data_IF_256346794925
#
_entry.id   IF_256346794925
#
_cell.length_a   1.000
_cell.length_b   1.000
_cell.length_c   1.000
_cell.angle_alpha   90.00
_cell.angle_beta   90.00
_cell.angle_gamma   90.00
#
_symmetry.space_group_name_H-M   'P 1'
#
loop_
_entity.id
_entity.type
_entity.pdbx_description
1 polymer ?
#
# COMPACT_ATOMS: atom_id res chain seq x y z
N UNK A 1 37.73 -62.38 -11.69
CA UNK A 1 37.32 -60.80 -11.76
C UNK A 1 36.39 -60.23 -12.99
N UNK A 2 35.54 -59.94 -12.06
CA UNK A 2 34.23 -59.23 -12.77
C UNK A 2 34.46 -57.88 -13.44
N UNK A 3 34.68 -57.47 -14.78
CA UNK A 3 34.72 -56.37 -15.43
C UNK A 3 33.21 -55.47 -14.96
N UNK A 4 33.43 -54.65 -14.34
CA UNK A 4 32.07 -53.56 -14.19
C UNK A 4 31.34 -53.53 -15.62
N UNK A 5 29.88 -53.37 -15.46
CA UNK A 5 29.46 -53.28 -16.89
C UNK A 5 29.78 -51.88 -17.18
N UNK A 6 30.20 -51.41 -18.78
CA UNK A 6 30.03 -49.95 -18.93
C UNK A 6 28.81 -49.41 -19.01
N UNK A 7 28.52 -48.62 -18.12
CA UNK A 7 27.11 -48.01 -19.09
C UNK A 7 27.18 -47.39 -20.08
N UNK A 8 26.03 -47.70 -21.05
CA UNK A 8 26.38 -47.25 -22.41
C UNK A 8 26.26 -45.70 -22.11
N UNK A 9 26.79 -44.50 -22.98
CA UNK A 9 26.88 -43.41 -23.04
C UNK A 9 26.08 -42.77 -23.07
N UNK A 10 25.24 -42.96 -23.51
CA UNK A 10 23.26 -42.53 -23.79
C UNK A 10 22.61 -42.42 -22.74
N UNK A 11 23.07 -43.73 -21.64
CA UNK A 11 22.45 -43.30 -20.42
C UNK A 11 23.22 -42.30 -19.59
N UNK A 12 24.39 -42.04 -19.75
CA UNK A 12 24.59 -41.30 -18.97
C UNK A 12 24.50 -40.06 -19.55
N UNK A 13 24.43 -39.65 -21.05
CA UNK A 13 23.63 -38.24 -21.08
C UNK A 13 22.47 -37.66 -20.95
N UNK A 14 22.06 -39.08 -20.72
CA UNK A 14 19.94 -38.87 -19.92
C UNK A 14 19.99 -38.67 -19.01
N UNK A 15 21.21 -39.11 -18.04
CA UNK A 15 21.21 -38.85 -16.87
C UNK A 15 21.11 -37.41 -16.55
N UNK A 16 22.56 -36.94 -17.17
CA UNK A 16 23.00 -35.28 -17.25
C UNK A 16 22.03 -34.71 -17.31
N UNK A 17 21.14 -34.84 -18.69
CA UNK A 17 19.99 -34.01 -19.06
C UNK A 17 18.99 -33.68 -17.72
N UNK A 18 18.61 -34.99 -17.75
CA UNK A 18 17.90 -35.17 -16.48
C UNK A 18 17.87 -34.23 -15.38
N UNK A 19 19.34 -33.95 -14.87
CA UNK A 19 19.66 -33.83 -14.01
C UNK A 19 19.91 -32.05 -14.14
N UNK A 20 20.03 -31.74 -15.50
CA UNK A 20 20.02 -29.94 -15.88
C UNK A 20 18.39 -30.08 -15.78
N UNK A 21 17.43 -30.52 -16.11
CA UNK A 21 16.63 -30.06 -16.64
C UNK A 21 16.02 -30.53 -14.73
N UNK A 22 15.74 -31.22 -14.02
CA UNK A 22 15.43 -30.87 -12.97
C UNK A 22 15.92 -29.69 -11.88
N UNK A 23 17.01 -29.08 -12.06
CA UNK A 23 17.90 -28.31 -11.26
C UNK A 23 17.90 -26.79 -12.14
N UNK A 24 17.24 -26.50 -13.24
CA UNK A 24 16.55 -26.00 -13.97
C UNK A 24 15.30 -25.40 -13.73
N UNK A 25 14.36 -26.44 -13.41
CA UNK A 25 13.00 -26.27 -12.81
C UNK A 25 13.05 -26.14 -11.24
N UNK A 26 13.97 -26.30 -10.29
CA UNK A 26 14.01 -25.82 -8.91
C UNK A 26 14.57 -24.51 -8.85
N UNK A 27 15.60 -23.89 -9.60
CA UNK A 27 16.06 -22.53 -9.46
C UNK A 27 15.03 -21.35 -9.72
N UNK A 28 14.19 -21.81 -10.87
CA UNK A 28 13.12 -20.91 -11.65
C UNK A 28 11.82 -21.43 -10.52
N UNK A 29 11.69 -21.98 -10.32
CA UNK A 29 10.85 -22.21 -8.79
C UNK A 29 10.93 -21.58 -7.61
N UNK A 30 12.02 -21.19 -7.09
CA UNK A 30 12.79 -20.53 -6.45
C UNK A 30 12.56 -19.50 -6.22
N UNK A 31 13.02 -18.99 -7.77
CA UNK A 31 13.21 -17.71 -7.73
C UNK A 31 11.91 -17.19 -8.21
N UNK A 32 11.36 -17.55 -8.57
CA UNK A 32 9.54 -17.43 -8.85
C UNK A 32 8.65 -17.14 -7.42
N UNK A 33 9.22 -18.09 -6.32
CA UNK A 33 8.68 -18.11 -4.43
C UNK A 33 9.08 -17.03 -4.49
N UNK A 34 10.42 -16.50 -4.36
CA UNK A 34 11.30 -15.15 -3.86
C UNK A 34 10.25 -13.93 -4.46
N UNK A 35 10.32 -14.05 -5.43
CA UNK A 35 9.44 -12.51 -5.95
C UNK A 35 7.91 -12.50 -5.65
N UNK A 36 7.12 -13.65 -5.02
CA UNK A 36 5.91 -14.02 -4.66
C UNK A 36 5.96 -13.53 -3.11
N UNK A 37 7.11 -13.59 -2.07
CA UNK A 37 7.21 -13.20 -1.03
C UNK A 37 7.15 -11.96 -0.99
N UNK A 38 6.28 -11.77 -0.10
CA UNK A 38 5.45 -10.48 0.47
C UNK A 38 4.15 -9.86 -0.78
N UNK A 39 4.01 -10.50 -1.42
CA UNK A 39 2.64 -10.38 -1.97
C UNK A 39 1.90 -10.59 -1.44
N UNK A 40 1.06 -9.80 -1.34
CA UNK A 40 -0.97 -9.66 -0.45
C UNK A 40 -1.51 -11.13 -1.52
N UNK A 41 -1.77 -11.68 -1.03
CA UNK A 41 -3.21 -12.87 -1.23
C UNK A 41 -4.42 -12.86 -1.40
N UNK A 42 -4.62 -11.63 -0.37
CA UNK A 42 -6.42 -11.14 -0.09
C UNK A 42 -6.06 -9.90 0.41
N UNK A 43 -7.13 -9.18 0.35
CA UNK A 43 -7.41 -8.33 0.83
C UNK A 43 -8.06 -7.92 2.44
N UNK A 44 -6.94 -7.01 2.97
CA UNK A 44 -7.23 -6.64 4.06
C UNK A 44 -8.58 -6.10 4.66
N UNK A 45 -9.21 -6.31 6.12
CA UNK A 45 -9.69 -5.61 6.59
C UNK A 45 -9.79 -3.87 6.44
N UNK A 46 -10.04 -3.36 6.11
CA UNK A 46 -9.77 -2.10 5.55
C UNK A 46 -10.00 -1.13 6.90
N UNK A 47 -10.69 -0.55 7.69
CA UNK A 47 -11.43 -0.19 8.76
C UNK A 47 -10.06 -1.17 9.81
N UNK A 48 -9.74 -1.86 9.95
CA UNK A 48 -8.71 -2.64 10.49
C UNK A 48 -7.37 -2.15 10.25
N UNK A 49 -6.93 -1.13 9.32
CA UNK A 49 -5.86 -0.77 9.14
C UNK A 49 -5.28 0.60 10.05
N UNK A 50 -6.64 1.14 10.05
CA UNK A 50 -6.05 2.31 11.11
C UNK A 50 -6.61 1.93 12.59
N UNK A 51 -5.77 2.40 13.49
CA UNK A 51 -6.42 1.88 14.81
C UNK A 51 -7.51 2.50 15.33
N UNK A 52 -8.50 2.27 16.16
CA UNK A 52 -9.54 3.04 16.51
C UNK A 52 -9.13 4.12 17.85
N UNK A 53 -7.36 3.98 18.09
CA UNK A 53 -6.98 5.06 19.39
C UNK A 53 -6.57 6.54 18.33
N UNK A 54 -5.96 6.15 17.21
CA UNK A 54 -5.75 6.81 16.03
C UNK A 54 -7.15 7.77 15.16
N UNK A 55 -8.17 6.76 15.24
CA UNK A 55 -9.45 7.36 15.07
C UNK A 55 -9.87 8.15 15.69
N UNK A 56 -9.83 7.64 16.95
CA UNK A 56 -10.23 8.56 18.10
C UNK A 56 -9.15 9.64 18.60
N UNK A 57 -8.09 10.18 18.39
CA UNK A 57 -7.21 10.59 18.31
C UNK A 57 -7.74 11.71 17.07
N UNK A 58 -7.83 12.03 15.91
CA UNK A 58 -8.33 12.76 15.13
C UNK A 58 -9.27 12.79 14.45
N UNK A 59 -10.17 11.93 15.52
CA UNK A 59 -11.35 12.26 15.03
C UNK A 59 -12.54 12.13 16.40
N UNK A 60 -12.46 12.28 17.20
CA UNK A 60 -12.80 12.33 18.81
C UNK A 60 -14.79 11.81 18.70
N UNK A 61 -15.20 12.63 17.81
CA UNK A 61 -17.11 12.42 17.82
C UNK A 61 -17.03 11.39 16.90
N UNK A 62 -16.47 10.67 16.14
CA UNK A 62 -16.57 9.62 15.03
C UNK A 62 -17.67 8.70 15.63
N UNK A 63 -18.42 7.98 15.05
CA UNK A 63 -19.10 6.85 15.48
C UNK A 63 -18.93 5.79 14.95
N UNK A 64 -17.57 5.26 14.21
CA UNK A 64 -16.92 4.21 13.61
C UNK A 64 -16.33 4.21 12.49
N UNK A 65 -15.82 3.38 11.67
CA UNK A 65 -15.49 3.34 10.23
C UNK A 65 -16.80 2.93 9.44
N UNK A 66 -16.87 3.08 8.43
CA UNK A 66 -17.78 2.73 7.75
C UNK A 66 -16.78 1.95 6.19
N UNK A 67 -17.03 0.72 6.04
CA UNK A 67 -16.58 -0.26 5.03
C UNK A 67 -16.78 -0.07 3.72
N UNK A 68 -16.24 -0.22 2.63
CA UNK A 68 -17.01 0.00 1.06
C UNK A 68 -15.81 -0.96 0.40
N UNK A 69 -16.08 -1.44 -1.01
CA UNK A 69 -15.31 -2.33 -1.54
C UNK A 69 -13.91 -1.60 -1.90
N UNK A 70 -13.16 -1.84 -1.31
CA UNK A 70 -11.56 -1.38 -1.56
C UNK A 70 -11.27 -0.38 -0.35
N UNK A 71 -12.21 0.56 0.57
CA UNK A 71 -12.10 1.81 0.94
C UNK A 71 -12.85 1.50 3.06
N UNK A 72 -12.11 2.35 3.26
CA UNK A 72 -13.25 2.77 4.71
C UNK A 72 -12.91 4.26 5.00
N UNK A 73 -14.18 4.35 5.44
CA UNK A 73 -14.42 5.97 6.16
C UNK A 73 -14.90 6.17 7.31
N UNK A 74 -13.67 7.18 8.43
CA UNK A 74 -14.46 7.61 9.33
C UNK A 74 -14.78 8.89 9.18
N UNK A 75 -15.62 9.41 9.80
CA UNK A 75 -16.00 11.39 9.54
C UNK A 75 -16.69 11.25 10.87
N UNK A 76 -16.43 12.78 11.12
CA UNK A 76 -17.09 13.47 12.65
C UNK A 76 -18.51 13.47 12.03
N UNK A 77 -19.68 14.03 12.79
CA UNK A 77 -20.58 14.20 12.91
C UNK A 77 -20.77 15.69 12.27
N UNK A 78 -21.81 15.78 11.58
CA UNK A 78 -22.15 17.41 10.96
C UNK A 78 -22.60 18.24 11.43
N UNK A 79 -21.68 19.24 12.16
CA UNK A 79 -22.18 20.75 12.55
C UNK A 79 -22.86 21.36 11.81
N UNK A 80 -23.66 22.00 11.86
CA UNK A 80 -24.48 23.12 11.37
C UNK A 80 -22.79 24.26 10.04
N UNK A 81 -23.34 24.30 9.29
CA UNK A 81 -22.35 25.64 8.83
C UNK A 81 -20.56 24.45 8.69
N UNK A 82 -20.30 23.63 8.92
CA UNK A 82 -18.83 23.26 9.05
C UNK A 82 -18.69 22.27 8.31
N UNK A 83 -17.68 22.02 7.54
CA UNK A 83 -17.08 20.95 7.07
C UNK A 83 -16.59 20.08 7.75
N UNK A 84 -17.26 18.50 7.49
CA UNK A 84 -16.90 17.86 8.42
C UNK A 84 -15.03 17.19 8.40
N UNK A 85 -14.65 16.87 9.10
CA UNK A 85 -13.19 16.47 9.69
C UNK A 85 -13.57 14.71 9.41
N UNK A 86 -12.87 14.27 8.55
CA UNK A 86 -12.74 12.77 7.86
C UNK A 86 -11.13 12.10 7.67
N UNK A 87 -11.29 10.73 7.61
CA UNK A 87 -10.17 9.94 7.81
C UNK A 87 -10.29 9.02 6.23
N UNK A 88 -10.23 9.09 5.14
CA UNK A 88 -10.73 8.13 4.01
C UNK A 88 -9.83 7.42 3.41
N UNK A 89 -9.64 5.92 3.90
CA UNK A 89 -8.56 5.09 3.24
C UNK A 89 -8.88 4.36 2.31
N UNK A 90 -8.27 4.45 0.96
CA UNK A 90 -8.61 3.08 0.04
C UNK A 90 -7.48 2.48 -0.27
N UNK A 91 -7.92 1.07 -0.63
CA UNK A 91 -6.46 0.07 -0.66
C UNK A 91 -6.56 -0.97 -1.80
N UNK A 92 -5.67 -0.53 -2.52
CA UNK A 92 -6.28 -1.31 -4.36
C UNK A 92 -4.66 -2.61 -4.29
N UNK A 93 -5.21 -3.88 -3.87
CA UNK A 93 -4.37 -4.64 -4.31
C UNK A 93 -4.04 -5.51 -5.65
N UNK A 94 -2.94 -5.08 -6.30
CA UNK A 94 -2.93 -5.22 -7.81
C UNK A 94 -1.68 -5.79 -8.28
N UNK A 95 -1.13 -6.40 -9.17
CA UNK A 95 0.06 -7.06 -9.83
C UNK A 95 1.04 -6.25 -9.06
N UNK A 96 2.60 -6.53 -8.68
CA UNK A 96 3.77 -5.54 -8.22
C UNK A 96 3.63 -4.64 -9.43
N UNK A 97 3.70 -4.70 -10.71
CA UNK A 97 4.19 -4.16 -11.62
C UNK A 97 2.90 -3.15 -11.48
N UNK A 98 2.18 -3.46 -11.75
CA UNK A 98 0.92 -2.32 -11.97
C UNK A 98 0.81 -1.55 -10.75
N UNK A 99 0.86 -1.80 -9.32
CA UNK A 99 1.03 -1.07 -8.45
C UNK A 99 1.84 -0.01 -8.02
N UNK A 100 3.37 -0.10 -8.57
CA UNK A 100 4.63 0.61 -9.19
C UNK A 100 4.15 1.51 -10.04
N UNK A 101 3.55 1.25 -10.76
CA UNK A 101 2.75 2.22 -12.30
C UNK A 101 1.86 2.64 -11.61
N UNK A 102 0.68 2.94 -11.08
CA UNK A 102 -0.11 3.83 -10.26
C UNK A 102 0.73 4.37 -9.25
N UNK A 103 1.44 3.39 -8.50
CA UNK A 103 1.63 4.53 -7.79
C UNK A 103 2.92 6.05 -8.40
N UNK A 104 3.85 5.81 -9.48
CA UNK A 104 4.50 6.60 -10.48
C UNK A 104 3.34 7.61 -11.00
N UNK A 105 2.11 7.73 -11.20
CA UNK A 105 1.16 8.14 -11.83
C UNK A 105 0.58 8.95 -10.80
N UNK A 106 0.23 8.24 -9.89
CA UNK A 106 -0.65 9.58 -8.52
C UNK A 106 0.70 10.86 -8.16
N UNK A 107 2.30 9.90 -8.12
CA UNK A 107 3.19 11.00 -7.81
C UNK A 107 3.52 12.01 -8.88
N UNK A 108 2.83 11.44 -10.22
CA UNK A 108 3.52 12.30 -11.34
C UNK A 108 2.85 14.12 -11.11
N UNK A 109 1.55 13.82 -10.28
CA UNK A 109 1.35 14.77 -9.83
C UNK A 109 -0.61 15.44 -11.34
N UNK A 110 -0.12 14.54 -11.97
CA UNK A 110 -1.00 14.95 -13.04
C UNK A 110 -3.05 15.09 -12.54
N UNK A 111 -2.82 14.37 -11.40
CA UNK A 111 -4.52 14.04 -10.95
C UNK A 111 -4.85 15.64 -10.52
N UNK A 112 -6.28 15.65 -10.87
CA UNK A 112 -6.79 17.08 -10.89
C UNK A 112 -7.40 17.18 -9.43
N UNK A 113 -7.26 18.32 -8.48
CA UNK A 113 -7.29 18.59 -7.18
C UNK A 113 -6.47 18.02 -6.04
N UNK A 114 -5.23 18.14 -6.57
CA UNK A 114 -4.27 18.20 -5.74
C UNK A 114 -2.92 19.05 -6.11
N UNK A 115 -2.14 19.87 -5.15
CA UNK A 115 -1.10 20.97 -5.33
C UNK A 115 0.11 19.68 -5.47
N UNK A 116 0.73 20.00 -6.59
CA UNK A 116 1.70 19.62 -7.18
C UNK A 116 2.95 19.68 -6.73
N UNK A 117 2.88 21.02 -5.95
CA UNK A 117 4.25 21.81 -5.64
C UNK A 117 4.37 21.23 -4.00
N UNK A 118 3.62 20.88 -3.42
CA UNK A 118 3.31 20.52 -1.80
C UNK A 118 3.56 19.23 -1.77
N UNK A 119 4.39 18.36 -2.38
CA UNK A 119 4.66 16.92 -2.39
C UNK A 119 5.89 16.64 -1.95
N UNK A 120 5.92 15.83 -0.88
CA UNK A 120 6.91 15.87 0.58
C UNK A 120 7.18 13.60 0.55
N UNK A 121 8.41 13.76 0.18
CA UNK A 121 8.73 12.54 0.10
C UNK A 121 8.89 11.52 1.55
N UNK A 122 8.17 10.47 2.15
CA UNK A 122 7.69 9.79 3.58
C UNK A 122 8.49 8.79 3.77
N UNK A 123 10.02 8.55 3.83
CA UNK A 123 10.95 7.51 4.25
C UNK A 123 10.31 6.61 5.51
N UNK A 124 10.41 5.40 5.28
CA UNK A 124 9.75 4.37 6.12
C UNK A 124 8.57 4.02 6.23
N UNK A 125 7.77 5.05 5.48
CA UNK A 125 6.37 4.31 5.11
C UNK A 125 6.74 3.06 4.07
N UNK A 126 6.17 1.99 4.31
CA UNK A 126 6.01 1.23 3.14
C UNK A 126 7.32 1.05 2.17
N UNK A 127 7.54 1.10 1.22
CA UNK A 127 8.45 0.83 0.07
C UNK A 127 9.08 1.79 -0.19
N UNK A 128 7.73 2.61 -1.01
CA UNK A 128 8.02 4.41 -1.23
C UNK A 128 6.89 4.82 -0.89
N UNK A 129 6.51 6.12 -0.58
CA UNK A 129 5.21 7.00 0.42
C UNK A 129 5.25 8.55 -0.16
N UNK A 130 4.51 9.08 -0.55
CA UNK A 130 4.61 10.89 0.09
C UNK A 130 3.66 11.22 0.23
N UNK A 131 3.57 12.27 0.81
CA UNK A 131 2.24 12.85 1.29
C UNK A 131 2.56 14.46 -0.01
N UNK A 132 0.71 15.05 0.08
CA UNK A 132 0.60 16.24 -0.27
C UNK A 132 -0.68 16.79 -0.28
N UNK A 133 -0.78 17.78 -0.61
CA UNK A 133 -2.23 18.58 -0.05
C UNK A 133 -3.41 18.88 -0.94
N UNK A 134 -4.43 18.79 -0.72
CA UNK A 134 -5.55 19.43 -1.39
C UNK A 134 -5.84 20.89 -1.76
N UNK A 135 -6.25 21.66 -2.57
CA UNK A 135 -5.99 22.75 -2.80
C UNK A 135 -6.99 23.40 -1.81
N UNK A 136 -6.51 24.37 -0.90
CA UNK A 136 -6.71 25.20 0.25
C UNK A 136 -7.53 26.54 -0.44
N UNK A 137 -9.03 26.35 -0.79
CA UNK A 137 -9.72 26.97 -0.90
C UNK A 137 -10.38 27.49 0.28
N UNK A 138 -10.95 28.41 -0.02
CA UNK A 138 -11.53 29.80 1.41
C UNK A 138 -12.91 29.05 1.57
N UNK A 139 -12.95 28.50 2.92
CA UNK A 139 -14.26 27.85 3.57
C UNK A 139 -14.26 26.22 2.87
N UNK A 140 -13.44 26.09 2.68
CA UNK A 140 -13.24 24.65 2.50
C UNK A 140 -12.43 23.82 3.31
N UNK A 141 -12.62 22.44 3.40
CA UNK A 141 -11.54 21.85 4.80
C UNK A 141 -10.16 21.54 4.01
N UNK A 142 -9.13 22.01 4.66
CA UNK A 142 -7.79 21.42 4.28
C UNK A 142 -7.48 19.88 4.65
N UNK A 143 -6.84 19.29 3.32
CA UNK A 143 -7.20 18.24 3.07
C UNK A 143 -5.13 17.70 2.78
N UNK A 144 -4.98 16.70 3.36
CA UNK A 144 -3.63 15.89 3.43
C UNK A 144 -3.83 14.24 2.88
N UNK A 145 -3.25 14.08 1.93
CA UNK A 145 -2.85 13.05 1.33
C UNK A 145 -1.73 12.16 1.21
N UNK A 146 -1.61 10.98 2.25
CA UNK A 146 -0.11 10.17 1.93
C UNK A 146 -0.50 8.84 1.08
N UNK A 147 -0.06 8.60 0.10
CA UNK A 147 0.32 7.64 -0.54
C UNK A 147 1.40 6.83 -0.55
N UNK A 148 1.16 5.69 -0.27
CA UNK A 148 2.01 4.44 -0.34
C UNK A 148 1.99 3.12 -0.53
N UNK A 149 3.10 2.28 -1.10
CA UNK A 149 3.02 1.23 -2.17
C UNK A 149 4.21 0.23 -1.23
N UNK A 150 3.71 -0.93 -0.69
CA UNK A 150 3.97 -2.07 -0.36
C UNK A 150 3.99 -3.33 -1.17
N UNK A 151 5.01 -3.83 -1.55
CA UNK A 151 4.57 -4.98 -2.77
C UNK A 151 3.37 -4.66 -3.84
N UNK A 152 2.15 -5.42 -3.49
CA UNK A 152 1.82 -5.19 -4.67
C UNK A 152 0.26 -4.48 -4.12
N UNK A 153 0.31 -4.09 -3.28
CA UNK A 153 -0.73 -2.72 -2.54
C UNK A 153 -0.12 -1.56 -2.44
N UNK A 154 -1.41 -0.96 -3.44
CA UNK A 154 -1.58 1.05 -3.33
C UNK A 154 -2.42 1.31 -2.09
N UNK A 155 -2.14 2.05 -0.95
CA UNK A 155 -2.61 2.72 -0.23
C UNK A 155 -2.66 3.79 -0.20
N UNK A 156 -3.84 4.67 -0.24
CA UNK A 156 -4.07 6.43 -0.52
C UNK A 156 -4.89 6.54 1.06
N UNK A 157 -4.35 7.38 1.84
CA UNK A 157 -5.06 7.94 3.24
C UNK A 157 -5.05 8.93 2.77
N UNK A 158 -6.36 9.97 3.20
CA UNK A 158 -6.53 11.52 3.08
C UNK A 158 -7.36 11.43 4.60
N UNK A 159 -6.64 12.78 4.86
CA UNK A 159 -7.07 13.06 6.17
C UNK A 159 -8.02 14.83 6.13
N UNK A 160 -8.86 15.03 6.65
CA UNK A 160 -9.56 16.30 6.04
C UNK A 160 -9.93 16.98 7.57
N UNK A 161 -9.38 18.23 7.53
CA UNK A 161 -9.93 19.09 9.20
C UNK A 161 -10.80 20.22 8.87
N UNK A 162 -11.49 20.65 9.97
CA UNK A 162 -12.27 21.65 9.44
C UNK A 162 -11.59 23.47 9.93
N UNK A 163 -10.91 22.54 10.80
CA UNK A 163 -9.67 23.99 11.07
C UNK A 163 -8.65 23.94 10.00
N UNK A 164 -7.90 25.32 9.91
CA UNK A 164 -7.08 25.75 8.89
C UNK A 164 -5.91 25.24 9.48
N UNK A 165 -5.47 24.34 10.16
CA UNK A 165 -4.43 23.86 10.98
C UNK A 165 -3.66 22.76 9.86
N UNK A 166 -2.77 23.69 8.63
CA UNK A 166 -2.03 22.48 8.24
C UNK A 166 -1.26 21.82 8.31
N UNK A 167 -0.66 22.14 9.38
CA UNK A 167 0.34 21.19 10.08
C UNK A 167 -0.42 19.84 11.32
N UNK A 168 -1.40 20.06 11.46
CA UNK A 168 -2.19 18.90 12.02
C UNK A 168 -2.75 18.38 11.37
N UNK A 169 -3.35 18.47 9.69
CA UNK A 169 -3.82 18.02 8.53
C UNK A 169 -2.78 17.08 8.49
N UNK A 170 -1.57 17.36 7.76
CA UNK A 170 -0.05 16.78 7.59
C UNK A 170 -0.04 15.60 8.79
N UNK A 171 0.35 15.92 9.86
CA UNK A 171 0.77 14.72 11.35
C UNK A 171 -0.39 13.77 11.34
N UNK A 172 -1.92 14.32 10.73
CA UNK A 172 -3.00 13.46 11.26
C UNK A 172 -2.84 12.12 10.55
N UNK A 173 -2.61 12.54 8.78
CA UNK A 173 -2.33 11.84 7.62
C UNK A 173 -1.46 11.24 7.77
N UNK A 174 -0.15 10.73 7.98
CA UNK A 174 1.02 10.57 8.31
C UNK A 174 1.00 9.47 9.43
N UNK A 175 0.04 9.71 10.72
CA UNK A 175 -0.54 8.94 12.03
C UNK A 175 -0.76 8.13 11.25
N UNK A 176 -2.46 8.36 10.90
CA UNK A 176 -2.89 7.06 10.25
C UNK A 176 -2.01 6.31 8.70
N UNK A 177 -1.26 6.82 8.45
CA UNK A 177 -0.24 6.14 7.30
C UNK A 177 0.53 5.60 7.98
N UNK A 178 1.03 5.34 8.99
CA UNK A 178 2.01 4.64 9.76
C UNK A 178 1.73 3.56 10.37
N UNK A 179 0.04 3.83 11.02
CA UNK A 179 -0.72 2.64 11.73
C UNK A 179 -1.07 1.46 10.40
N UNK A 180 -1.32 2.15 9.16
CA UNK A 180 -1.86 1.35 8.04
C UNK A 180 -0.26 0.35 7.71
N UNK A 181 0.46 1.14 7.94
CA UNK A 181 1.61 0.50 7.42
C UNK A 181 1.86 -0.67 8.51
N UNK A 182 1.88 -0.54 9.64
CA UNK A 182 1.92 -1.48 10.69
C UNK A 182 0.79 -2.47 11.20
N UNK A 183 -0.35 -2.79 10.30
CA UNK A 183 -1.14 -3.42 10.48
C UNK A 183 -1.06 -4.28 8.81
N UNK A 184 -0.58 -3.65 8.07
CA UNK A 184 -0.44 -4.37 6.75
C UNK A 184 0.61 -5.55 6.91
N UNK A 185 -0.41 -7.04 6.92
CA UNK A 185 0.03 -8.37 6.90
C UNK A 185 0.32 -9.04 5.38
N UNK A 186 1.30 -9.26 4.88
CA UNK A 186 0.89 -10.24 3.42
C UNK A 186 0.57 -11.19 3.77
#
# INVERSE_FOLDING_TARGET
MTTPPKLPRRHLIAAVLLIVVVSASVTSWRWWERRQAGEFTRDPSYCALVTPETIHRLLPTSYGGREDLGSCTWAAPREKGVYRANVHLRASRLTVDLARENYREQRSGDERGWEKDTQEDLPGLGEEAFLRFGPTDPGKNITARVVFRRSNMLITITYARSDDDREAVRTGAIDAARDAVSQLRP
#
